data_IF_283962812312
#
_entry.id   IF_283962812312
#
_cell.length_a   1.000
_cell.length_b   1.000
_cell.length_c   1.000
_cell.angle_alpha   90.00
_cell.angle_beta   90.00
_cell.angle_gamma   90.00
#
_symmetry.space_group_name_H-M   'P 1'
#
loop_
_entity.id
_entity.type
_entity.pdbx_description
1 polymer ?
#
# COMPACT_ATOMS: atom_id res chain seq x y z
N UNK A 1 38.02 62.74 -61.01
CA UNK A 1 37.05 62.90 -60.71
C UNK A 1 36.27 61.60 -59.74
N UNK A 2 36.49 60.90 -58.78
CA UNK A 2 36.20 59.28 -58.61
C UNK A 2 34.60 59.37 -57.42
N UNK A 3 33.52 59.40 -57.48
CA UNK A 3 32.59 58.92 -56.62
C UNK A 3 32.15 58.04 -55.68
N UNK A 4 32.56 57.56 -54.60
CA UNK A 4 32.43 56.66 -53.87
C UNK A 4 30.79 56.78 -53.12
N UNK A 5 30.19 55.55 -53.82
CA UNK A 5 28.81 55.79 -53.07
C UNK A 5 28.88 54.87 -51.57
N UNK A 6 28.25 54.97 -50.66
CA UNK A 6 28.00 54.87 -49.03
C UNK A 6 27.33 53.43 -49.61
N UNK A 7 27.82 52.26 -48.49
CA UNK A 7 27.34 50.95 -48.57
C UNK A 7 26.42 51.10 -47.02
N UNK A 8 25.16 51.22 -47.22
CA UNK A 8 24.47 50.81 -45.90
C UNK A 8 23.99 49.94 -46.02
N UNK A 9 24.56 49.40 -44.54
CA UNK A 9 24.52 47.81 -44.16
C UNK A 9 23.52 48.13 -43.15
N UNK A 10 22.46 47.53 -42.94
CA UNK A 10 21.31 46.97 -42.52
C UNK A 10 21.65 45.80 -42.00
N UNK A 11 21.58 46.05 -40.22
CA UNK A 11 21.95 44.91 -39.41
C UNK A 11 20.74 44.99 -38.69
N UNK A 12 20.25 43.43 -39.38
CA UNK A 12 18.94 43.23 -38.54
C UNK A 12 19.03 42.41 -37.57
N UNK A 13 18.89 42.97 -36.53
CA UNK A 13 18.04 42.56 -35.32
C UNK A 13 17.69 41.42 -35.03
N UNK A 14 17.42 40.16 -34.79
CA UNK A 14 16.89 39.03 -34.66
C UNK A 14 16.41 38.96 -33.29
N UNK A 15 15.60 39.40 -32.55
CA UNK A 15 14.73 39.13 -31.09
C UNK A 15 14.61 37.61 -31.16
N UNK A 16 15.17 36.99 -30.68
CA UNK A 16 15.25 35.75 -29.97
C UNK A 16 14.09 35.77 -29.03
N UNK A 17 12.51 35.62 -28.85
CA UNK A 17 12.09 35.79 -28.23
C UNK A 17 11.87 34.54 -27.09
N UNK A 18 12.60 34.75 -25.74
CA UNK A 18 12.75 33.44 -25.35
C UNK A 18 11.38 33.24 -24.48
N UNK A 19 10.78 32.33 -24.81
CA UNK A 19 9.56 32.12 -24.40
C UNK A 19 10.28 31.74 -22.59
N UNK A 20 9.49 32.12 -21.66
CA UNK A 20 9.95 31.45 -20.21
C UNK A 20 9.13 30.12 -20.62
N UNK A 21 9.72 29.11 -20.39
CA UNK A 21 9.15 27.50 -19.40
C UNK A 21 8.84 28.07 -18.30
N UNK A 22 7.32 28.29 -18.10
CA UNK A 22 6.92 27.78 -16.81
C UNK A 22 6.98 26.81 -16.18
N UNK A 23 8.90 26.66 -15.55
CA UNK A 23 8.69 26.06 -14.24
C UNK A 23 7.46 25.97 -13.19
N UNK A 24 6.77 24.64 -13.58
CA UNK A 24 5.80 23.93 -12.74
C UNK A 24 6.43 23.41 -12.20
N UNK A 25 6.11 24.22 -10.52
CA UNK A 25 6.92 24.13 -9.13
C UNK A 25 6.25 22.62 -8.83
N UNK A 26 6.56 21.96 -8.51
CA UNK A 26 6.55 20.46 -8.24
C UNK A 26 5.96 20.46 -6.86
N UNK A 27 4.72 19.77 -6.64
CA UNK A 27 4.23 20.08 -5.54
C UNK A 27 5.10 18.69 -4.52
N UNK A 28 5.00 18.71 -3.58
CA UNK A 28 5.64 17.78 -2.62
C UNK A 28 4.17 17.25 -1.89
N UNK A 29 4.06 15.90 -1.96
CA UNK A 29 3.31 15.03 -0.88
C UNK A 29 3.92 14.24 -0.33
N UNK A 30 2.89 14.18 1.10
CA UNK A 30 3.87 13.21 2.55
C UNK A 30 3.73 12.04 2.41
N UNK A 31 3.96 10.93 2.32
CA UNK A 31 2.86 9.73 2.52
C UNK A 31 3.75 9.21 3.22
N UNK A 32 2.85 8.38 4.44
CA UNK A 32 3.27 7.56 5.20
C UNK A 32 3.06 5.93 4.36
N UNK A 33 4.11 5.19 4.21
CA UNK A 33 3.68 3.86 3.79
C UNK A 33 4.36 2.65 4.71
N UNK A 34 2.93 1.99 4.57
CA UNK A 34 3.07 0.56 5.28
C UNK A 34 4.23 -0.66 5.23
N UNK A 35 5.32 -1.31 5.49
CA UNK A 35 6.10 -1.61 4.95
C UNK A 35 7.13 -1.69 4.25
N UNK A 36 8.30 -1.33 4.25
CA UNK A 36 8.86 -1.30 2.72
C UNK A 36 9.30 -2.69 2.20
N UNK A 37 9.63 -2.84 0.91
CA UNK A 37 10.06 -3.69 0.11
C UNK A 37 9.34 -4.89 -0.14
N UNK A 38 7.33 -4.55 0.19
CA UNK A 38 6.69 -5.10 -0.28
C UNK A 38 5.73 -4.75 -1.79
N UNK A 39 5.30 -5.60 -2.64
CA UNK A 39 4.88 -5.29 -3.56
C UNK A 39 3.66 -4.27 -3.85
N UNK A 40 2.56 -4.38 -2.86
CA UNK A 40 1.89 -3.64 -2.63
C UNK A 40 1.50 -1.86 -2.06
N UNK A 41 3.04 -1.95 -1.63
CA UNK A 41 3.43 -0.41 -0.81
C UNK A 41 4.65 -0.12 -1.89
N UNK A 42 4.83 -0.88 -3.31
CA UNK A 42 6.33 -0.12 -4.06
C UNK A 42 5.75 0.94 -5.02
N UNK A 43 4.49 1.11 -5.23
CA UNK A 43 4.10 1.94 -6.43
C UNK A 43 4.42 3.36 -5.91
N UNK A 44 4.31 4.05 -4.85
CA UNK A 44 5.17 5.33 -4.66
C UNK A 44 6.13 5.31 -5.21
N UNK A 45 7.44 4.60 -4.79
CA UNK A 45 8.56 4.66 -4.25
C UNK A 45 9.08 4.00 -6.14
N UNK A 46 8.60 3.14 -6.59
CA UNK A 46 9.29 3.08 -7.89
C UNK A 46 8.69 3.87 -9.16
N UNK A 47 7.12 4.08 -8.78
CA UNK A 47 6.81 5.49 -9.73
C UNK A 47 7.85 6.88 -9.97
N UNK A 48 8.18 7.11 -8.32
CA UNK A 48 8.92 8.09 -8.33
C UNK A 48 10.47 8.30 -8.80
N UNK A 49 11.01 6.68 -8.73
CA UNK A 49 12.29 6.36 -9.53
C UNK A 49 12.14 6.31 -10.63
N UNK A 50 11.27 6.03 -11.69
CA UNK A 50 10.56 5.64 -12.65
C UNK A 50 10.17 7.36 -13.21
N UNK A 51 10.43 8.12 -12.50
CA UNK A 51 9.99 9.79 -12.94
C UNK A 51 8.24 9.82 -13.21
N UNK A 52 7.80 8.92 -12.80
CA UNK A 52 6.56 9.04 -13.57
C UNK A 52 5.70 10.23 -12.83
N UNK A 53 5.80 10.16 -11.13
CA UNK A 53 4.89 11.25 -10.37
C UNK A 53 5.97 12.93 -10.99
N UNK A 54 6.88 12.88 -11.09
CA UNK A 54 7.37 14.24 -11.52
C UNK A 54 6.73 14.79 -13.18
N UNK A 55 6.37 13.54 -13.98
CA UNK A 55 5.76 13.70 -14.90
C UNK A 55 4.41 14.51 -15.07
N UNK A 56 3.86 14.27 -14.12
CA UNK A 56 2.74 14.68 -13.30
C UNK A 56 2.53 16.10 -12.07
N UNK A 57 3.85 16.29 -12.21
CA UNK A 57 4.62 17.48 -11.38
C UNK A 57 4.08 17.32 -9.76
N UNK A 58 4.77 16.19 -9.35
CA UNK A 58 4.68 15.79 -7.80
C UNK A 58 6.19 15.23 -7.50
N UNK A 59 6.40 15.77 -6.68
CA UNK A 59 7.78 15.16 -5.69
C UNK A 59 7.67 14.28 -4.66
N UNK A 60 7.38 13.17 -4.08
CA UNK A 60 6.99 12.07 -2.81
C UNK A 60 8.37 12.02 -1.90
N UNK A 61 7.61 12.59 -0.39
CA UNK A 61 8.29 12.57 0.30
C UNK A 61 7.60 11.46 1.15
N UNK A 62 8.27 10.19 1.37
CA UNK A 62 8.11 9.03 2.25
C UNK A 62 8.25 8.61 3.59
N UNK A 63 7.95 8.42 4.56
CA UNK A 63 8.04 7.76 5.55
C UNK A 63 7.49 6.82 5.42
N UNK A 64 8.53 5.70 5.95
CA UNK A 64 7.75 4.29 6.08
C UNK A 64 7.25 3.72 8.11
N UNK A 65 6.45 2.84 8.01
CA UNK A 65 6.20 2.60 9.37
C UNK A 65 5.95 1.30 9.31
N UNK A 66 5.70 0.84 10.19
CA UNK A 66 5.68 -0.94 10.45
C UNK A 66 4.66 -1.66 10.31
N UNK A 67 3.69 -0.82 10.11
CA UNK A 67 2.46 -1.49 9.52
C UNK A 67 1.43 -0.29 8.99
N UNK A 68 -0.13 -0.77 8.50
CA UNK A 68 -0.97 -0.02 8.22
C UNK A 68 -1.73 0.39 8.91
N UNK A 69 -1.85 0.26 10.55
CA UNK A 69 -2.35 0.95 11.99
C UNK A 69 -1.82 2.08 11.80
N UNK A 70 -0.02 2.32 11.86
CA UNK A 70 0.73 3.52 11.93
C UNK A 70 1.18 4.76 11.02
N UNK A 71 0.19 4.06 9.63
CA UNK A 71 0.37 4.61 8.59
C UNK A 71 -1.27 5.58 8.44
N UNK A 72 -2.03 4.85 9.00
CA UNK A 72 -3.60 5.20 9.53
C UNK A 72 -3.43 6.63 10.12
N UNK A 73 -2.42 6.12 11.28
CA UNK A 73 -2.29 7.31 12.61
C UNK A 73 -1.69 8.60 11.93
N UNK A 74 -0.45 8.10 11.06
CA UNK A 74 -0.04 9.45 10.52
C UNK A 74 -0.87 10.35 9.77
N UNK A 75 -1.82 9.74 8.95
CA UNK A 75 -2.68 10.61 8.16
C UNK A 75 -3.66 10.94 9.15
N UNK A 76 -4.17 10.48 10.30
CA UNK A 76 -5.33 11.39 11.18
C UNK A 76 -4.68 12.56 11.65
N UNK A 77 -3.60 12.32 12.06
CA UNK A 77 -2.80 13.07 12.84
C UNK A 77 -2.33 14.51 11.74
N UNK A 78 -2.80 14.21 10.79
CA UNK A 78 -2.01 15.44 9.79
C UNK A 78 -0.63 15.36 9.32
N UNK A 79 0.21 14.33 10.26
CA UNK A 79 1.51 14.48 9.25
C UNK A 79 2.01 13.98 8.07
N UNK A 80 1.60 13.49 7.29
CA UNK A 80 1.73 13.45 6.43
C UNK A 80 -0.09 13.70 5.24
N UNK A 81 0.44 13.83 4.04
CA UNK A 81 -0.97 13.88 3.19
C UNK A 81 -1.77 12.79 2.84
N UNK A 82 -1.05 11.17 2.72
CA UNK A 82 -1.24 10.10 1.84
C UNK A 82 -0.59 9.02 3.26
N UNK A 83 -1.69 8.06 3.27
CA UNK A 83 -1.26 6.62 3.45
C UNK A 83 -1.23 5.75 2.72
N UNK A 84 -0.25 4.67 2.43
CA UNK A 84 -0.26 3.35 1.37
C UNK A 84 -0.53 2.14 2.19
N UNK A 85 -1.27 1.14 1.84
CA UNK A 85 -1.59 0.39 2.49
C UNK A 85 -2.54 0.23 4.01
N UNK A 86 -3.46 0.91 4.30
CA UNK A 86 -4.45 1.24 5.77
C UNK A 86 -5.00 -0.07 5.57
N UNK A 87 -5.48 -0.69 7.10
CA UNK A 87 -6.18 -1.58 6.86
C UNK A 87 -7.87 -1.24 6.92
N UNK A 88 -8.34 -1.23 5.86
CA UNK A 88 -10.18 -0.72 5.10
C UNK A 88 -10.72 -1.16 6.81
N UNK A 89 -11.29 -2.50 7.07
CA UNK A 89 -11.95 -2.56 8.60
C UNK A 89 -11.72 -0.77 9.72
N UNK A 90 -10.34 -0.86 9.74
CA UNK A 90 -9.62 0.07 10.95
C UNK A 90 -10.28 1.68 10.06
N UNK A 91 -10.14 2.08 8.99
CA UNK A 91 -10.70 3.06 8.32
C UNK A 91 -11.50 3.47 8.32
N UNK A 92 -12.64 2.35 7.85
CA UNK A 92 -14.29 2.07 8.53
C UNK A 92 -14.51 2.96 9.80
N UNK A 93 -13.58 2.22 10.76
CA UNK A 93 -14.02 2.41 12.31
C UNK A 93 -13.81 3.58 12.59
N UNK A 94 -12.51 4.55 12.11
CA UNK A 94 -12.13 5.50 12.44
C UNK A 94 -12.93 6.65 11.68
N UNK A 95 -13.14 6.32 10.79
CA UNK A 95 -14.37 7.44 10.09
C UNK A 95 -15.56 7.52 10.91
N UNK A 96 -16.08 5.96 11.28
CA UNK A 96 -17.64 6.69 12.23
C UNK A 96 -16.96 7.20 13.58
N UNK A 97 -16.11 7.18 14.02
CA UNK A 97 -15.40 8.09 15.09
C UNK A 97 -15.53 9.19 14.89
N UNK A 98 -15.34 9.62 13.51
CA UNK A 98 -15.14 11.09 13.36
C UNK A 98 -13.35 11.63 12.48
N UNK A 99 -12.72 10.55 12.36
CA UNK A 99 -11.51 11.05 12.45
C UNK A 99 -11.58 11.45 11.15
N UNK A 100 -10.39 12.29 10.72
CA UNK A 100 -10.28 13.02 9.36
C UNK A 100 -9.54 12.30 8.46
N UNK A 101 -10.55 11.31 8.03
CA UNK A 101 -9.82 10.69 7.34
C UNK A 101 -10.70 10.03 5.56
N UNK A 102 -10.05 9.76 4.55
CA UNK A 102 -11.30 9.27 2.92
C UNK A 102 -10.04 8.50 2.54
N UNK A 103 -11.06 7.63 1.79
CA UNK A 103 -10.55 6.22 0.98
C UNK A 103 -9.53 7.17 -0.31
N UNK A 104 -8.86 7.26 -0.68
CA UNK A 104 -8.39 7.87 -1.96
C UNK A 104 -8.42 6.83 -3.21
N UNK A 105 -7.83 5.29 -2.89
CA UNK A 105 -7.63 4.42 -3.54
C UNK A 105 -7.91 2.81 -3.39
N UNK A 106 -8.74 2.14 -3.82
CA UNK A 106 -8.61 1.04 -3.19
C UNK A 106 -7.05 0.64 -3.34
N UNK A 107 -6.56 -0.65 -2.46
CA UNK A 107 -5.03 -1.36 -2.35
C UNK A 107 -5.13 -2.59 -2.71
N UNK A 108 -5.36 -3.26 -1.87
CA UNK A 108 -5.46 -4.96 -2.07
C UNK A 108 -6.45 -5.16 -1.45
N UNK A 109 -7.07 -5.92 -3.04
CA UNK A 109 -8.32 -7.26 -2.85
C UNK A 109 -8.39 -8.60 -2.50
N UNK A 110 -8.43 -9.17 -1.32
CA UNK A 110 -8.06 -9.88 -1.03
C UNK A 110 -6.69 -10.31 -0.05
N UNK A 111 -6.37 -11.51 0.46
CA UNK A 111 -4.88 -11.73 1.52
C UNK A 111 -4.51 -12.90 0.88
N UNK A 112 -4.42 -13.16 -0.51
CA UNK A 112 -3.20 -14.26 -0.91
C UNK A 112 -1.77 -14.10 -0.37
N UNK A 113 -1.28 -12.42 -0.46
CA UNK A 113 0.06 -12.38 -0.07
C UNK A 113 0.34 -12.74 1.29
N UNK A 114 -0.66 -12.66 2.29
CA UNK A 114 -0.54 -12.84 3.70
C UNK A 114 -0.27 -14.25 4.18
N UNK A 115 0.49 -14.66 4.57
CA UNK A 115 0.59 -15.85 5.52
C UNK A 115 1.29 -15.88 6.72
N UNK A 116 0.99 -16.97 7.54
CA UNK A 116 1.36 -17.35 9.08
C UNK A 116 2.23 -18.73 9.10
N UNK A 117 3.24 -18.38 9.84
CA UNK A 117 4.68 -19.41 10.04
C UNK A 117 4.92 -19.63 11.11
N UNK A 118 5.74 -20.91 11.24
CA UNK A 118 6.30 -21.58 12.52
C UNK A 118 7.86 -21.91 12.09
N UNK A 119 8.52 -21.79 13.41
CA UNK A 119 9.71 -22.31 13.02
C UNK A 119 9.64 -23.56 12.41
N UNK A 120 11.01 -24.51 12.23
CA UNK A 120 10.46 -25.44 11.49
C UNK A 120 10.72 -26.69 12.65
N UNK A 121 11.61 -26.44 14.07
CA UNK A 121 11.46 -27.27 14.62
C UNK A 121 10.07 -26.87 15.66
N UNK A 122 9.27 -26.25 14.93
CA UNK A 122 8.08 -25.88 16.19
C UNK A 122 7.24 -27.13 15.97
N UNK A 123 5.93 -27.50 17.73
CA UNK A 123 4.95 -28.52 17.65
C UNK A 123 4.18 -28.04 16.67
N UNK A 124 3.87 -26.76 16.73
CA UNK A 124 2.64 -26.61 15.98
C UNK A 124 2.69 -26.92 14.18
N UNK A 125 1.62 -27.61 13.68
CA UNK A 125 1.89 -28.08 12.33
C UNK A 125 0.57 -27.50 10.93
N UNK A 126 -0.40 -27.03 12.09
CA UNK A 126 -1.44 -26.41 11.39
C UNK A 126 -1.96 -24.85 12.21
N UNK A 127 -2.56 -24.10 11.45
CA UNK A 127 -3.42 -23.45 12.56
C UNK A 127 -4.63 -23.54 13.46
N UNK A 128 -4.77 -24.91 13.46
CA UNK A 128 -5.89 -25.50 14.39
C UNK A 128 -4.86 -26.10 16.13
N UNK A 129 -3.88 -25.85 15.83
CA UNK A 129 -2.95 -26.08 16.54
C UNK A 129 -2.57 -25.04 17.85
N UNK A 130 -2.91 -23.52 17.17
CA UNK A 130 -2.65 -22.55 17.87
C UNK A 130 -3.45 -21.80 19.15
N UNK A 131 -4.23 -22.75 19.55
CA UNK A 131 -4.71 -22.55 21.06
C UNK A 131 -3.97 -21.79 22.25
N UNK A 132 -4.01 -21.38 22.58
CA UNK A 132 -3.39 -20.70 23.90
C UNK A 132 -1.98 -19.91 23.43
N UNK A 133 -1.56 -20.00 21.96
CA UNK A 133 -0.85 -19.79 21.51
C UNK A 133 -1.09 -17.88 21.27
N UNK A 134 0.67 -17.78 21.65
CA UNK A 134 1.12 -16.02 20.04
C UNK A 134 0.78 -16.04 19.22
N UNK A 135 0.39 -14.99 18.54
CA UNK A 135 0.14 -15.09 16.84
C UNK A 135 0.22 -13.53 16.63
N UNK A 136 1.28 -13.67 15.96
CA UNK A 136 1.99 -12.17 15.52
C UNK A 136 1.09 -11.53 14.07
N UNK A 137 1.10 -10.08 14.40
CA UNK A 137 0.38 -9.40 13.52
C UNK A 137 1.32 -7.96 13.65
N UNK A 138 1.51 -7.44 12.41
CA UNK A 138 2.46 -6.07 11.96
C UNK A 138 1.41 -4.91 12.91
N UNK A 139 0.66 -4.52 13.11
CA UNK A 139 0.25 -3.12 14.07
C UNK A 139 -1.08 -3.36 14.32
N UNK A 140 -1.82 -2.70 15.61
CA UNK A 140 -3.32 -2.58 15.55
C UNK A 140 -3.95 -1.75 14.61
N UNK A 141 -4.96 -2.64 13.94
CA UNK A 141 -5.82 -2.06 12.80
C UNK A 141 -5.46 -2.25 11.21
N UNK A 142 -4.24 -3.08 11.16
CA UNK A 142 -3.54 -3.18 9.91
C UNK A 142 -4.35 -4.45 9.17
N UNK A 143 -4.52 -4.49 8.15
CA UNK A 143 -4.48 -5.82 7.42
C UNK A 143 -4.48 -7.39 7.82
N UNK A 144 -3.30 -7.09 7.98
CA UNK A 144 -2.90 -8.64 9.24
C UNK A 144 -3.37 -8.46 10.53
N UNK A 145 -4.10 -7.60 10.98
CA UNK A 145 -4.79 -7.86 12.38
C UNK A 145 -5.96 -8.49 12.35
N UNK A 146 -7.04 -7.77 10.93
CA UNK A 146 -8.29 -8.25 10.91
C UNK A 146 -8.24 -9.82 10.38
N UNK A 147 -7.10 -10.09 8.94
CA UNK A 147 -7.27 -11.22 8.64
C UNK A 147 -6.82 -12.49 9.89
N UNK A 148 -5.73 -12.28 10.81
CA UNK A 148 -5.54 -12.84 11.91
C UNK A 148 -6.49 -13.44 12.93
N UNK A 149 -7.92 -12.17 12.94
CA UNK A 149 -8.76 -12.61 13.75
C UNK A 149 -9.83 -13.41 12.92
N UNK A 150 -10.18 -12.87 11.55
CA UNK A 150 -10.59 -14.23 10.59
C UNK A 150 -10.07 -15.26 10.55
N UNK A 151 -9.10 -15.47 10.35
CA UNK A 151 -8.42 -17.05 10.28
C UNK A 151 -8.55 -17.49 12.06
N UNK A 152 -8.81 -16.79 13.04
CA UNK A 152 -9.04 -17.23 14.36
C UNK A 152 -10.51 -17.73 13.93
N UNK A 153 -11.52 -16.92 13.95
CA UNK A 153 -12.97 -17.34 13.88
C UNK A 153 -12.78 -18.45 13.09
N UNK A 154 -12.49 -18.20 11.64
CA UNK A 154 -12.82 -19.59 10.78
C UNK A 154 -12.47 -20.84 10.86
N UNK A 155 -11.47 -20.78 11.97
CA UNK A 155 -10.50 -22.16 12.64
C UNK A 155 -11.65 -22.47 14.03
N UNK A 156 -12.09 -21.86 14.54
CA UNK A 156 -12.53 -22.13 15.85
C UNK A 156 -12.08 -22.09 16.91
N UNK A 157 -10.42 -21.93 16.92
CA UNK A 157 -9.24 -21.61 17.93
C UNK A 157 -9.28 -20.31 18.77
N UNK A 158 -8.95 -20.42 19.94
CA UNK A 158 -8.95 -19.77 21.03
C UNK A 158 -6.69 -18.73 21.17
N UNK A 159 -6.25 -18.82 19.77
CA UNK A 159 -5.18 -17.69 19.61
C UNK A 159 -4.86 -16.63 20.99
N UNK A 160 -4.20 -15.98 20.91
CA UNK A 160 -2.99 -14.81 21.55
C UNK A 160 -2.97 -13.94 20.37
N UNK A 161 -3.70 -12.81 19.69
CA UNK A 161 -3.15 -11.80 18.99
C UNK A 161 -2.06 -10.92 19.39
N UNK A 162 -0.54 -10.88 18.90
CA UNK A 162 0.29 -10.41 19.02
C UNK A 162 0.88 -8.92 18.37
N UNK A 163 0.59 -7.95 18.55
CA UNK A 163 1.32 -6.91 17.82
C UNK A 163 2.71 -6.98 17.37
N UNK A 164 3.04 -7.58 16.57
CA UNK A 164 4.85 -8.00 16.49
C UNK A 164 5.84 -7.29 15.42
N UNK A 165 5.07 -5.91 14.39
CA UNK A 165 5.23 -5.21 14.31
C UNK A 165 5.87 -5.63 12.70
N UNK A 166 7.30 -5.20 11.69
CA UNK A 166 6.53 -5.41 10.08
C UNK A 166 7.58 -6.67 10.43
N UNK A 167 7.35 -7.41 9.17
CA UNK A 167 7.63 -8.85 8.66
C UNK A 167 9.26 -9.33 9.18
N UNK A 168 9.81 -8.55 8.91
CA UNK A 168 11.97 -8.90 9.43
C UNK A 168 11.03 -8.98 10.77
N UNK A 169 10.88 -8.04 11.85
CA UNK A 169 11.21 -7.85 13.67
C UNK A 169 10.03 -8.95 13.66
N UNK A 170 9.02 -9.40 13.39
CA UNK A 170 8.24 -10.96 13.69
C UNK A 170 8.83 -11.85 13.40
N UNK A 171 9.52 -11.75 12.32
CA UNK A 171 10.64 -12.94 12.09
C UNK A 171 11.39 -13.20 13.37
N UNK A 172 12.65 -12.60 13.67
CA UNK A 172 13.19 -12.35 14.71
C UNK A 172 12.08 -12.73 15.53
N UNK A 173 11.57 -12.84 16.59
CA UNK A 173 10.78 -12.60 17.49
C UNK A 173 10.40 -14.23 17.41
N UNK A 174 9.81 -15.01 16.37
CA UNK A 174 8.69 -15.94 16.13
C UNK A 174 10.66 -17.20 16.07
N UNK A 175 11.89 -17.13 15.55
CA UNK A 175 12.78 -17.20 15.49
C UNK A 175 13.67 -17.74 16.86
N UNK A 176 13.21 -16.83 17.75
CA UNK A 176 14.27 -16.59 19.32
C UNK A 176 12.82 -17.34 20.08
N UNK A 177 11.84 -17.58 19.86
CA UNK A 177 10.45 -17.75 20.62
C UNK A 177 9.99 -16.87 21.61
N UNK A 178 10.17 -15.16 21.23
CA UNK A 178 9.34 -14.45 21.58
C UNK A 178 7.85 -14.35 21.56
N UNK A 179 7.71 -15.10 20.46
CA UNK A 179 6.55 -15.14 20.03
C UNK A 179 6.52 -16.87 19.56
N UNK A 180 4.95 -17.81 19.30
CA UNK A 180 4.60 -18.90 18.67
C UNK A 180 4.58 -18.91 17.36
N UNK A 181 4.17 -18.08 16.69
CA UNK A 181 3.64 -17.87 15.19
C UNK A 181 3.91 -16.60 15.06
N UNK A 182 4.82 -16.53 14.08
CA UNK A 182 5.01 -15.31 12.65
C UNK A 182 4.27 -15.56 11.82
N UNK A 183 4.16 -13.69 11.34
CA UNK A 183 3.12 -13.72 10.22
C UNK A 183 4.52 -12.76 9.03
N UNK A 184 3.80 -13.66 7.64
CA UNK A 184 4.86 -12.77 6.75
C UNK A 184 3.64 -12.40 5.39
N UNK A 185 4.80 -11.44 4.35
CA UNK A 185 4.22 -11.03 2.88
C UNK A 185 5.10 -11.29 2.33
N UNK A 186 5.30 -11.79 1.24
CA UNK A 186 6.41 -11.18 0.15
C UNK A 186 7.20 -10.47 -0.25
N UNK A 187 7.89 -10.17 -0.30
CA UNK A 187 9.37 -10.98 -0.08
C UNK A 187 9.72 -11.77 1.00
N UNK A 188 9.45 -11.48 2.15
CA UNK A 188 9.85 -11.84 3.29
C UNK A 188 9.36 -13.51 3.62
N UNK A 189 10.76 -14.01 4.09
CA UNK A 189 10.20 -15.72 4.33
C UNK A 189 10.32 -16.65 3.31
N UNK A 190 10.01 -16.12 1.92
CA UNK A 190 10.25 -16.73 1.11
C UNK A 190 11.72 -17.98 1.05
N UNK A 191 12.41 -17.01 1.20
CA UNK A 191 13.88 -17.92 1.16
C UNK A 191 14.02 -18.74 2.17
N UNK A 192 13.32 -18.10 3.53
CA UNK A 192 13.37 -19.37 4.58
C UNK A 192 12.27 -20.17 4.53
N UNK A 193 11.13 -19.93 4.04
CA UNK A 193 10.03 -21.51 3.66
C UNK A 193 11.21 -22.16 2.42
N UNK A 194 11.78 -21.89 1.85
CA UNK A 194 12.46 -22.72 1.04
C UNK A 194 13.31 -23.70 1.03
N UNK A 195 13.94 -23.16 1.98
CA UNK A 195 15.54 -23.33 3.09
C UNK A 195 14.83 -24.91 3.80
N UNK A 196 13.45 -24.92 4.04
CA UNK A 196 12.96 -25.10 5.44
C UNK A 196 13.41 -24.83 6.42
N UNK A 197 13.61 -23.24 7.31
CA UNK A 197 13.79 -23.01 8.00
C UNK A 197 12.56 -22.70 9.10
N UNK A 198 11.39 -22.22 8.18
CA UNK A 198 10.09 -22.07 8.51
C UNK A 198 8.98 -23.31 7.75
N UNK A 199 8.32 -23.45 8.22
CA UNK A 199 7.12 -24.03 8.00
C UNK A 199 5.56 -22.98 8.23
N UNK A 200 4.98 -22.81 6.86
CA UNK A 200 3.57 -22.42 6.75
C UNK A 200 2.64 -22.94 7.48
N UNK A 201 1.61 -22.47 8.06
CA UNK A 201 0.54 -22.85 8.57
C UNK A 201 -1.04 -22.30 8.49
N UNK A 202 -0.60 -21.33 7.42
CA UNK A 202 -1.90 -20.86 7.59
C UNK A 202 -1.57 -19.25 6.06
N UNK A 203 -2.62 -19.59 5.35
CA UNK A 203 -2.72 -18.21 4.10
C UNK A 203 -3.79 -17.80 4.69
N UNK A 204 -3.79 -16.22 4.13
CA UNK A 204 -4.74 -15.30 4.89
C UNK A 204 -6.29 -15.94 4.31
N UNK A 205 -6.07 -16.34 3.02
CA UNK A 205 -7.04 -16.77 2.17
C UNK A 205 -7.91 -17.92 2.54
N UNK A 206 -7.21 -18.80 3.55
CA UNK A 206 -7.79 -19.83 4.25
C UNK A 206 -9.16 -19.23 5.10
N UNK A 207 -9.04 -17.83 5.19
CA UNK A 207 -10.44 -17.43 5.70
C UNK A 207 -11.57 -16.64 4.92
N UNK A 208 -12.48 -17.54 4.60
CA UNK A 208 -13.02 -17.41 3.23
C UNK A 208 -13.65 -15.71 2.68
N UNK A 209 -14.45 -15.14 4.15
CA UNK A 209 -14.41 -13.94 4.27
C UNK A 209 -13.67 -13.14 3.88
N UNK A 210 -12.15 -13.16 3.40
CA UNK A 210 -10.95 -12.50 3.24
C UNK A 210 -10.37 -12.41 1.85
N UNK A 211 -11.56 -13.36 1.00
CA UNK A 211 -10.95 -13.47 -0.17
C UNK A 211 -11.33 -12.23 -1.57
N UNK A 212 -12.51 -11.47 -1.59
CA UNK A 212 -12.75 -10.77 -2.17
C UNK A 212 -13.45 -9.22 -1.69
N UNK A 213 -12.82 -9.21 -0.42
CA UNK A 213 -12.95 -7.75 0.51
C UNK A 213 -11.50 -7.38 -0.06
N UNK A 214 -11.66 -5.74 -0.50
CA UNK A 214 -10.37 -4.88 -0.37
C UNK A 214 -9.61 -4.68 0.87
N UNK A 215 -8.91 -5.47 1.41
CA UNK A 215 -8.48 -5.50 2.98
C UNK A 215 -7.55 -4.31 3.37
N UNK A 216 -6.89 -3.95 1.89
CA UNK A 216 -6.21 -2.80 2.39
C UNK A 216 -6.71 -1.23 1.66
N UNK A 217 -6.28 0.05 1.81
CA UNK A 217 -6.98 1.07 0.86
C UNK A 217 -5.66 1.87 1.17
N UNK A 218 -5.42 2.56 0.37
CA UNK A 218 -5.12 4.40 -0.08
C UNK A 218 -5.62 5.07 0.63
N UNK A 219 -5.20 6.17 1.64
CA UNK A 219 -5.92 6.93 2.39
C UNK A 219 -5.44 8.56 2.35
N UNK A 220 -6.26 9.52 2.65
CA UNK A 220 -5.95 10.77 2.69
C UNK A 220 -6.05 11.51 4.19
N UNK A 221 -5.62 12.58 4.34
CA UNK A 221 -6.08 13.51 5.64
C UNK A 221 -7.72 14.05 4.83
N UNK A 222 -8.58 14.51 5.36
CA UNK A 222 -9.52 15.30 4.29
C UNK A 222 -8.83 16.50 4.70
N UNK A 223 -7.88 17.27 5.17
CA UNK A 223 -7.82 18.80 4.90
C UNK A 223 -7.08 18.57 3.81
N UNK A 224 -6.67 17.41 3.66
CA UNK A 224 -5.23 17.88 2.81
C UNK A 224 -6.31 17.48 1.27
N UNK A 225 -7.09 16.66 1.31
CA UNK A 225 -8.11 16.12 0.18
C UNK A 225 -8.52 17.77 -0.22
N UNK A 226 -9.15 17.93 0.75
CA UNK A 226 -10.02 20.01 0.21
C UNK A 226 -9.08 20.56 -0.32
N UNK A 227 -7.81 20.93 0.47
CA UNK A 227 -6.93 22.25 0.28
C UNK A 227 -6.01 21.82 -1.05
N UNK A 228 -5.69 20.83 -0.82
CA UNK A 228 -4.91 20.11 -2.14
C UNK A 228 -5.34 18.86 -3.68
N UNK A 229 -6.97 19.59 -3.69
CA UNK A 229 -7.13 18.68 -4.57
C UNK A 229 -6.65 18.03 -6.04
N UNK A 230 -6.59 19.50 -6.54
CA UNK A 230 -5.64 19.31 -8.27
C UNK A 230 -4.39 17.91 -7.64
N UNK A 231 -3.41 18.34 -6.85
CA UNK A 231 -2.57 17.28 -6.49
C UNK A 231 -3.08 15.80 -6.06
N UNK A 232 -3.83 15.78 -5.35
CA UNK A 232 -4.77 14.26 -5.56
C UNK A 232 -5.08 13.71 -6.92
N UNK A 233 -5.70 14.70 -7.59
CA UNK A 233 -6.29 14.30 -9.05
C UNK A 233 -4.70 13.45 -9.95
N UNK A 234 -3.63 14.67 -9.45
CA UNK A 234 -2.46 14.05 -10.28
C UNK A 234 -1.99 12.82 -9.65
N UNK A 235 -2.31 13.11 -8.56
CA UNK A 235 -1.42 11.66 -7.54
C UNK A 235 -2.17 10.29 -7.98
N UNK A 236 -3.03 10.58 -8.13
CA UNK A 236 -4.06 9.38 -8.55
C UNK A 236 -3.99 8.78 -10.50
N UNK A 237 -3.67 9.78 -11.24
CA UNK A 237 -3.18 9.44 -12.54
C UNK A 237 -1.57 8.58 -12.81
N UNK A 238 -0.93 9.47 -11.97
CA UNK A 238 0.60 8.96 -11.55
C UNK A 238 0.53 7.71 -11.18
N UNK A 239 -0.16 7.37 -9.99
CA UNK A 239 -0.14 6.46 -9.30
C UNK A 239 -1.04 5.01 -10.10
N UNK A 240 -1.99 5.52 -10.82
CA UNK A 240 -2.39 4.33 -12.27
C UNK A 240 -1.59 4.00 -13.12
N UNK A 241 -1.05 4.80 -13.65
CA UNK A 241 0.29 4.71 -15.10
C UNK A 241 1.30 4.16 -13.62
N UNK A 242 1.42 4.15 -13.16
CA UNK A 242 2.63 3.24 -12.33
C UNK A 242 1.93 2.24 -12.03
N UNK A 243 1.17 1.78 -11.57
CA UNK A 243 1.06 0.61 -11.74
C UNK A 243 0.15 -0.28 -12.65
N UNK A 244 0.10 0.75 -14.17
CA UNK A 244 -0.19 -0.66 -15.38
C UNK A 244 1.34 -0.76 -15.72
N UNK A 245 2.57 0.19 -15.74
CA UNK A 245 3.83 0.05 -15.99
C UNK A 245 4.47 -1.33 -15.59
N UNK A 246 3.78 -1.17 -13.73
CA UNK A 246 5.09 -2.19 -13.03
C UNK A 246 4.39 -3.73 -13.68
N UNK A 247 2.89 -3.81 -14.24
CA UNK A 247 2.77 -5.03 -14.81
C UNK A 247 3.03 -5.31 -16.04
N UNK A 248 3.01 -3.90 -16.92
CA UNK A 248 3.13 -4.07 -18.74
C UNK A 248 4.84 -4.26 -19.19
N UNK A 249 6.01 -3.69 -18.18
CA UNK A 249 7.19 -3.55 -18.52
C UNK A 249 7.83 -4.24 -17.82
N UNK A 250 8.89 -4.93 -18.45
CA UNK A 250 9.79 -5.72 -17.74
C UNK A 250 10.83 -4.95 -16.79
N UNK A 251 11.06 -3.09 -17.21
CA UNK A 251 11.90 -2.74 -16.03
C UNK A 251 11.19 -2.47 -15.28
N UNK A 252 9.60 -2.55 -14.63
CA UNK A 252 9.10 -2.40 -13.67
C UNK A 252 9.16 -3.60 -12.57
N UNK A 253 9.66 -5.03 -12.96
CA UNK A 253 9.57 -6.37 -12.24
C UNK A 253 11.53 -5.75 -12.06
N UNK A 254 12.11 -5.32 -12.73
CA UNK A 254 13.52 -5.01 -12.55
C UNK A 254 13.83 -4.18 -11.84
N UNK A 255 13.31 -2.91 -11.57
CA UNK A 255 13.21 -1.65 -10.58
C UNK A 255 12.36 -2.50 -9.59
N UNK A 256 11.70 -3.20 -8.91
CA UNK A 256 11.17 -4.17 -7.82
C UNK A 256 11.91 -5.05 -7.56
N UNK A 257 12.48 -5.77 -8.18
CA UNK A 257 13.89 -6.88 -7.92
C UNK A 257 14.57 -6.40 -7.07
N UNK A 258 15.43 -4.84 -7.70
CA UNK A 258 16.47 -4.05 -6.83
C UNK A 258 15.54 -3.60 -5.53
N UNK A 259 14.49 -2.93 -5.56
CA UNK A 259 13.94 -2.30 -3.89
C UNK A 259 13.15 -3.60 -2.95
N UNK A 260 13.31 -4.88 -3.08
CA UNK A 260 12.81 -5.66 -2.74
C UNK A 260 13.91 -6.57 -2.11
N UNK A 261 14.61 -6.33 -3.02
CA UNK A 261 16.21 -7.00 -2.45
C UNK A 261 16.04 -8.33 -3.06
N UNK A 262 15.73 -8.62 -3.88
CA UNK A 262 15.09 -10.07 -4.17
C UNK A 262 15.99 -10.21 -5.93
N UNK A 263 16.23 -11.84 -6.32
CA UNK A 263 15.79 -12.08 -7.83
C UNK A 263 14.86 -11.84 -8.39
N UNK A 264 14.92 -11.37 -9.71
CA UNK A 264 13.78 -11.07 -11.06
C UNK A 264 12.96 -12.41 -10.85
N UNK A 265 13.37 -13.44 -11.02
CA UNK A 265 12.77 -14.64 -10.73
C UNK A 265 11.87 -14.81 -9.83
N UNK A 266 12.16 -14.61 -8.39
CA UNK A 266 11.30 -13.96 -7.40
C UNK A 266 9.87 -13.03 -7.54
N UNK A 267 10.72 -11.76 -8.18
CA UNK A 267 10.12 -10.59 -8.15
C UNK A 267 9.02 -10.80 -8.83
N UNK A 268 8.77 -11.62 -10.32
CA UNK A 268 7.83 -12.48 -11.31
C UNK A 268 6.95 -13.15 -10.87
N UNK A 269 7.58 -13.94 -9.81
CA UNK A 269 6.81 -15.03 -8.70
C UNK A 269 5.75 -14.04 -8.25
N UNK A 270 6.42 -12.95 -7.18
CA UNK A 270 5.69 -12.11 -5.97
C UNK A 270 4.64 -11.39 -7.09
N UNK A 271 4.64 -10.96 -8.03
CA UNK A 271 3.80 -10.08 -8.62
C UNK A 271 3.10 -11.36 -9.36
N UNK A 272 2.90 -12.24 -10.08
CA UNK A 272 1.65 -12.70 -10.60
C UNK A 272 1.03 -14.24 -9.59
N UNK A 273 1.58 -14.55 -8.50
CA UNK A 273 1.27 -15.28 -7.64
C UNK A 273 0.39 -15.13 -6.44
N UNK A 274 1.40 -13.84 -5.87
CA UNK A 274 0.66 -13.05 -4.50
C UNK A 274 0.28 -12.21 -4.90
N UNK A 275 0.50 -11.13 -5.69
CA UNK A 275 -0.05 -9.98 -6.19
C UNK A 275 -0.33 -9.70 -7.68
N UNK A 276 -1.59 -10.69 -8.31
CA UNK A 276 -2.19 -10.07 -9.15
C UNK A 276 -2.58 -8.98 -9.76
N UNK A 277 -2.28 -8.58 -10.98
CA UNK A 277 -3.07 -7.05 -11.63
C UNK A 277 -4.01 -7.02 -10.64
N UNK A 278 -5.07 -8.21 -10.78
CA UNK A 278 -6.55 -7.49 -10.44
C UNK A 278 -6.69 -7.50 -9.13
N UNK A 279 -5.88 -8.02 -7.88
CA UNK A 279 -6.09 -7.57 -6.85
C UNK A 279 -5.49 -6.29 -6.13
N UNK A 280 -4.72 -6.06 -6.80
CA UNK A 280 -4.02 -4.26 -7.28
C UNK A 280 -4.73 -3.18 -7.80
N UNK A 281 -5.75 -3.61 -8.22
CA UNK A 281 -6.79 -2.18 -8.98
C UNK A 281 -7.37 -0.76 -8.27
N UNK A 282 -6.41 0.22 -8.39
CA UNK A 282 -7.42 1.06 -7.63
C UNK A 282 -8.59 1.61 -7.09
N UNK A 283 -9.18 1.44 -8.30
CA UNK A 283 -10.38 2.33 -8.57
C UNK A 283 -11.35 1.68 -7.95
N UNK A 284 -11.86 0.50 -6.96
CA UNK A 284 -12.83 -0.26 -6.58
C UNK A 284 -12.61 -0.69 -5.44
N UNK A 285 -12.93 -0.61 -4.14
CA UNK A 285 -13.21 -0.93 -2.80
C UNK A 285 -14.31 -2.17 -3.36
N UNK A 286 -14.09 -3.27 -2.97
CA UNK A 286 -14.68 -4.27 -3.27
C UNK A 286 -15.56 -5.23 -1.65
N UNK A 287 -16.46 -5.54 -1.76
CA UNK A 287 -16.51 -6.61 -0.24
C UNK A 287 -17.20 -5.58 0.81
N UNK A 288 -17.28 -4.60 0.74
CA UNK A 288 -17.79 -3.59 1.93
C UNK A 288 -18.94 -4.68 2.60
N UNK A 289 -19.73 -4.92 2.22
CA UNK A 289 -20.64 -5.75 2.88
C UNK A 289 -20.36 -6.59 3.80
N UNK A 290 -19.50 -7.63 3.43
CA UNK A 290 -19.21 -8.88 4.03
C UNK A 290 -17.33 -8.11 5.05
N UNK A 291 -16.53 -7.00 4.87
CA UNK A 291 -15.76 -6.24 5.53
C UNK A 291 -16.58 -5.82 6.90
N UNK A 292 -17.73 -5.05 6.66
CA UNK A 292 -18.27 -4.37 7.81
C UNK A 292 -18.85 -5.60 8.73
N UNK A 293 -19.34 -6.64 7.90
CA UNK A 293 -19.65 -8.10 9.24
C UNK A 293 -18.50 -8.24 9.63
N UNK A 294 -17.51 -8.57 9.33
CA UNK A 294 -16.12 -8.80 9.99
C UNK A 294 -15.90 -7.69 10.81
N UNK A 295 -15.92 -6.84 10.75
CA UNK A 295 -15.12 -4.89 11.27
C UNK A 295 -16.36 -4.85 12.52
N UNK A 296 -17.56 -5.80 12.45
CA UNK A 296 -18.66 -5.37 13.80
C UNK A 296 -17.97 -6.44 14.79
N UNK A 297 -18.26 -7.47 14.04
CA UNK A 297 -17.67 -9.45 14.62
C UNK A 297 -16.65 -9.22 15.51
N UNK A 298 -15.13 -7.89 14.83
CA UNK A 298 -14.19 -7.61 15.33
C UNK A 298 -14.08 -6.62 16.59
N UNK A 299 -15.03 -5.91 16.39
CA UNK A 299 -15.59 -4.56 17.52
C UNK A 299 -14.85 -3.46 17.13
N UNK A 300 -14.15 -3.23 15.63
CA UNK A 300 -13.08 -2.43 14.69
C UNK A 300 -14.21 -1.38 14.47
N UNK A 301 -15.83 -1.70 14.32
CA UNK A 301 -17.05 -0.58 14.02
C UNK A 301 -18.27 -1.35 14.48
N UNK A 302 -18.29 0.07 15.20
CA UNK A 302 -20.31 -0.22 16.00
C UNK A 302 -21.22 -0.69 15.52
N UNK A 303 -21.44 -0.59 14.45
CA UNK A 303 -22.54 -0.20 13.27
C UNK A 303 -22.35 -0.15 11.80
N UNK A 304 -23.29 -0.79 10.99
CA UNK A 304 -23.18 -0.46 9.73
C UNK A 304 -22.90 0.87 9.00
N UNK A 305 -21.93 1.26 8.24
CA UNK A 305 -22.15 2.82 7.54
C UNK A 305 -23.22 3.25 6.95
N UNK A 306 -24.11 4.17 6.92
CA UNK A 306 -25.48 4.48 5.91
C UNK A 306 -24.29 4.55 4.13
N UNK A 307 -24.89 4.83 3.27
CA UNK A 307 -24.80 4.89 2.20
C UNK A 307 -23.94 6.18 2.36
N UNK A 308 -24.79 7.21 2.57
CA UNK A 308 -23.87 8.60 2.64
C UNK A 308 -22.99 8.56 3.25
N UNK A 309 -22.53 7.95 4.75
CA UNK A 309 -20.98 7.62 4.98
C UNK A 309 -20.20 7.28 4.32
N UNK A 310 -20.69 6.31 3.47
CA UNK A 310 -19.88 5.42 2.63
C UNK A 310 -19.45 6.03 1.17
N UNK A 311 -20.28 7.15 1.12
CA UNK A 311 -20.58 8.21 -0.19
C UNK A 311 -18.95 9.02 0.08
N UNK A 312 -19.04 9.53 1.62
CA UNK A 312 -18.28 10.30 2.73
C UNK A 312 -16.64 9.82 2.20
N UNK A 313 -17.13 8.45 2.83
CA UNK A 313 -15.53 7.90 2.98
C UNK A 313 -14.64 8.15 1.77
N UNK A 314 -15.41 7.41 0.71
CA UNK A 314 -14.62 6.65 -0.80
C UNK A 314 -14.58 7.95 -1.52
N UNK A 315 -13.42 8.67 -1.60
CA UNK A 315 -13.22 10.04 -2.68
C UNK A 315 -12.42 9.19 -3.89
N UNK A 316 -12.81 8.10 -4.14
CA UNK A 316 -11.61 7.72 -5.32
C UNK A 316 -11.73 8.88 -6.89
N UNK A 317 -10.63 9.82 -6.98
CA UNK A 317 -11.10 10.31 -8.23
C UNK A 317 -11.71 9.28 -9.47
N UNK A 318 -12.43 10.20 -10.66
CA UNK A 318 -12.77 8.95 -11.71
C UNK A 318 -11.38 8.70 -12.29
N UNK A 319 -11.25 8.11 -13.29
CA UNK A 319 -10.55 7.79 -14.32
C UNK A 319 -10.98 9.14 -15.62
N UNK A 320 -9.98 9.77 -15.92
CA UNK A 320 -10.19 10.09 -17.04
C UNK A 320 -10.63 9.49 -17.98
N UNK A 321 -11.62 10.33 -19.00
CA UNK A 321 -11.99 9.05 -20.46
C UNK A 321 -11.44 10.09 -21.58
#
# INVERSE_FOLDING_TARGET
MFRAKPVVCTIVCVWAAVVPSAAFSEDTLKLAVGAPNNWDTCIPELGQRAGIFRKHGLNLDLLYTQGGGETMQAVISGSVDIGIAAGTAAVMGAFAKGAPVRILAAGTTGTSDLYWYVPAASPIRSFKDVDGRTVGYSTNGASTHTTLLALIKHFGVNARPVASGAAAVTYTQAMTGQIDVGWASPPFGIEALQDGKIRLIARGSDAPSTRDQTVRVHIVNANALVQRQDAMVRFMRAYRETHDWLYADPEGVRLYAQYGKVGEPLAIRIRDEFMPKQAMLPDRVSGIDAMTQDAITFKVLPAPLSQDQLTQLIQIPPRDR
#
